data_IF_987654191717
#
_entry.id   IF_987654191717
#
_cell.length_a   1.000
_cell.length_b   1.000
_cell.length_c   1.000
_cell.angle_alpha   90.00
_cell.angle_beta   90.00
_cell.angle_gamma   90.00
#
_symmetry.space_group_name_H-M   'P 1'
#
loop_
_entity.id
_entity.type
_entity.pdbx_description
1 polymer ?
#
# COMPACT_ATOMS: atom_id res chain seq x y z
N UNK A 1 16.88 15.59 -10.91
CA UNK A 1 16.47 14.47 -10.13
C UNK A 1 18.01 14.13 -10.00
N UNK A 2 18.58 13.45 -9.13
CA UNK A 2 19.97 12.94 -8.76
C UNK A 2 20.14 11.67 -9.25
N UNK A 3 21.27 11.80 -10.27
CA UNK A 3 21.86 10.35 -10.93
C UNK A 3 21.88 8.79 -10.16
N UNK A 4 21.92 9.19 -9.25
CA UNK A 4 21.67 7.62 -8.85
C UNK A 4 19.79 7.42 -8.35
N UNK A 5 18.84 8.04 -8.74
CA UNK A 5 17.82 7.56 -8.83
C UNK A 5 17.39 7.13 -10.67
N UNK A 6 18.38 6.97 -11.68
CA UNK A 6 18.52 6.80 -13.25
C UNK A 6 18.97 5.23 -12.90
N UNK A 7 19.31 4.62 -11.94
CA UNK A 7 20.07 2.81 -11.85
C UNK A 7 18.50 2.37 -12.05
N UNK A 8 18.38 1.34 -13.32
CA UNK A 8 17.38 0.72 -14.26
C UNK A 8 17.09 -0.35 -12.83
N UNK A 9 17.87 -0.72 -11.14
CA UNK A 9 17.47 -1.52 -10.64
C UNK A 9 15.95 -1.57 -10.18
N UNK A 10 14.97 -0.31 -9.91
CA UNK A 10 13.50 -0.46 -9.76
C UNK A 10 13.00 -1.05 -10.89
N UNK A 11 13.50 -1.15 -11.67
CA UNK A 11 12.79 -1.28 -13.00
C UNK A 11 12.77 -2.77 -13.51
N UNK A 12 14.23 -3.07 -13.12
CA UNK A 12 14.48 -4.22 -13.14
C UNK A 12 13.94 -5.66 -12.10
N UNK A 13 12.91 -5.16 -11.29
CA UNK A 13 13.11 -6.18 -10.22
C UNK A 13 10.95 -6.69 -10.51
N UNK A 14 11.46 -7.70 -11.31
CA UNK A 14 9.94 -7.87 -11.38
C UNK A 14 9.76 -8.95 -10.29
N UNK A 15 8.87 -8.66 -9.18
CA UNK A 15 8.09 -8.94 -8.51
C UNK A 15 7.07 -9.59 -8.05
N UNK A 16 6.60 -9.74 -9.12
CA UNK A 16 5.59 -10.65 -9.68
C UNK A 16 5.76 -12.45 -9.31
N UNK A 17 5.10 -12.95 -8.76
CA UNK A 17 5.40 -14.07 -7.79
C UNK A 17 4.60 -15.36 -9.09
N UNK A 18 5.27 -16.38 -9.45
CA UNK A 18 4.72 -17.04 -10.44
C UNK A 18 2.88 -17.66 -10.70
N UNK A 19 2.52 -18.07 -9.38
CA UNK A 19 1.44 -18.01 -9.01
C UNK A 19 0.28 -16.80 -9.12
N UNK A 20 0.64 -15.88 -8.75
CA UNK A 20 -0.32 -14.47 -8.54
C UNK A 20 0.20 -13.72 -9.76
N UNK A 21 -0.02 -13.37 -11.48
CA UNK A 21 0.44 -12.86 -12.08
C UNK A 21 -0.65 -11.78 -12.27
N UNK A 22 0.37 -10.35 -11.81
CA UNK A 22 -0.66 -8.77 -12.13
C UNK A 22 -1.65 -9.01 -13.28
N UNK A 23 -3.05 -9.02 -13.07
CA UNK A 23 -4.23 -8.73 -13.61
C UNK A 23 -4.51 -7.47 -13.64
N UNK A 24 -5.39 -6.77 -14.40
CA UNK A 24 -6.20 -5.58 -14.05
C UNK A 24 -7.36 -5.58 -13.00
N UNK A 25 -8.00 -7.17 -13.19
CA UNK A 25 -8.66 -7.70 -12.59
C UNK A 25 -8.30 -7.69 -10.96
N UNK A 26 -7.62 -8.28 -10.76
CA UNK A 26 -6.53 -8.66 -9.38
C UNK A 26 -6.24 -7.06 -8.99
N UNK A 27 -5.70 -6.26 -9.76
CA UNK A 27 -4.95 -4.86 -9.47
C UNK A 27 -6.63 -3.95 -8.75
N UNK A 28 -7.60 -3.66 -9.65
CA UNK A 28 -8.79 -3.45 -9.17
C UNK A 28 -9.61 -3.87 -7.94
N UNK A 29 -9.24 -5.43 -7.68
CA UNK A 29 -9.74 -5.82 -6.54
C UNK A 29 -8.83 -5.33 -5.55
N UNK A 30 -7.97 -5.38 -5.43
CA UNK A 30 -6.66 -5.27 -4.44
C UNK A 30 -6.80 -3.98 -4.20
N UNK A 31 -7.28 -2.91 -5.11
CA UNK A 31 -7.77 -0.93 -4.82
C UNK A 31 -8.69 -1.05 -4.07
N UNK A 32 -9.75 -1.85 -4.48
CA UNK A 32 -10.54 -1.62 -3.33
C UNK A 32 -10.57 -2.29 -2.09
N UNK A 33 -10.65 -3.31 -1.77
CA UNK A 33 -9.61 -4.10 -0.38
C UNK A 33 -8.70 -3.07 0.47
N UNK A 34 -7.94 -2.15 -0.45
CA UNK A 34 -6.84 -1.34 0.50
C UNK A 34 -7.54 -0.39 0.96
N UNK A 35 -8.44 0.21 0.68
CA UNK A 35 -9.38 0.95 1.16
C UNK A 35 -10.94 0.68 2.13
N UNK A 36 -11.19 -0.84 2.03
CA UNK A 36 -11.84 -1.51 2.68
C UNK A 36 -11.82 -1.89 4.18
N UNK A 37 -12.41 -0.72 4.98
CA UNK A 37 -12.72 -0.79 6.43
C UNK A 37 -12.94 -2.24 7.02
N UNK A 38 -13.81 -3.19 6.47
CA UNK A 38 -14.50 -4.50 6.67
C UNK A 38 -13.25 -5.65 7.06
N UNK A 39 -12.28 -5.23 6.34
CA UNK A 39 -10.54 -6.00 6.75
C UNK A 39 -10.27 -5.93 8.28
N UNK A 40 -10.30 -5.21 8.75
CA UNK A 40 -10.12 -4.75 9.67
C UNK A 40 -10.96 -5.41 11.10
N UNK A 41 -10.96 -5.97 12.33
CA UNK A 41 -11.20 -6.42 13.17
C UNK A 41 -12.50 -5.94 14.08
N UNK A 42 -12.56 -4.58 13.52
CA UNK A 42 -13.36 -3.81 14.53
C UNK A 42 -14.39 -2.46 13.40
N UNK A 43 -13.72 -3.21 12.26
CA UNK A 43 -14.17 -2.01 11.08
C UNK A 43 -14.07 -0.82 11.06
N UNK A 44 -12.70 -0.28 11.86
CA UNK A 44 -12.65 1.18 11.95
C UNK A 44 -11.45 1.83 10.96
N UNK A 45 -10.51 0.32 10.48
CA UNK A 45 -8.81 1.23 10.07
C UNK A 45 -8.88 0.30 8.54
N UNK A 46 -8.31 0.74 7.80
CA UNK A 46 -8.09 0.01 6.39
C UNK A 46 -6.51 0.36 6.24
N UNK A 47 -6.12 -0.63 4.94
CA UNK A 47 -4.56 -0.02 4.44
C UNK A 47 -4.39 1.66 4.73
N UNK A 48 -5.20 1.79 3.86
CA UNK A 48 -5.22 3.79 3.54
C UNK A 48 -5.63 4.58 4.43
N UNK A 49 -5.66 3.81 5.59
CA UNK A 49 -5.65 5.03 6.73
C UNK A 49 -4.31 5.45 7.07
N UNK A 50 -3.81 4.52 6.94
CA UNK A 50 -1.79 4.76 7.44
C UNK A 50 -1.49 5.22 5.83
N UNK A 51 -1.65 4.16 5.01
CA UNK A 51 -1.08 4.68 3.78
C UNK A 51 -1.78 5.44 3.02
N UNK A 52 -1.50 6.55 2.98
CA UNK A 52 -2.61 7.32 2.74
C UNK A 52 -1.99 8.01 1.10
N UNK A 53 -2.32 8.07 -0.08
CA UNK A 53 -2.48 8.39 -1.30
C UNK A 53 -1.56 9.87 -1.91
N UNK A 54 -2.43 10.59 -1.12
CA UNK A 54 -1.71 12.29 -0.74
C UNK A 54 -0.51 12.36 -0.30
N UNK A 55 -0.30 11.71 0.71
CA UNK A 55 1.54 11.06 1.41
C UNK A 55 1.56 10.07 1.18
N UNK A 56 2.08 9.82 -0.13
CA UNK A 56 2.75 9.12 -1.13
C UNK A 56 2.33 7.36 -0.38
N UNK A 57 1.79 6.95 -0.55
CA UNK A 57 0.86 5.83 0.06
C UNK A 57 1.96 5.50 2.09
N UNK A 58 2.13 6.27 2.48
CA UNK A 58 2.78 6.94 3.92
C UNK A 58 1.75 7.35 4.66
N UNK A 59 1.96 7.75 6.01
CA UNK A 59 1.33 8.15 7.13
C UNK A 59 2.05 9.17 7.23
N UNK A 60 1.27 10.59 7.17
CA UNK A 60 1.68 11.70 7.92
C UNK A 60 2.35 12.29 8.96
N UNK A 61 1.52 11.14 9.95
CA UNK A 61 2.13 10.81 11.91
C UNK A 61 3.70 10.32 11.47
N UNK A 62 4.22 10.88 12.67
CA UNK A 62 5.10 9.92 12.92
C UNK A 62 5.38 8.46 13.39
N UNK A 63 4.20 8.37 13.68
CA UNK A 63 3.65 6.87 14.33
C UNK A 63 2.06 6.44 13.98
N UNK A 64 1.76 5.44 13.26
CA UNK A 64 0.81 5.37 12.92
C UNK A 64 -0.38 4.86 14.11
N UNK A 65 -0.94 5.21 13.93
CA UNK A 65 -2.33 4.78 15.23
C UNK A 65 -3.35 3.40 14.67
N UNK A 66 -2.75 2.64 15.23
CA UNK A 66 -3.12 1.16 15.04
C UNK A 66 -4.70 0.79 15.26
N UNK A 67 -5.51 -0.26 15.04
CA UNK A 67 -6.75 -0.85 15.38
C UNK A 67 -7.50 -0.24 16.85
N UNK A 68 -6.29 -0.23 17.56
CA UNK A 68 -6.86 -0.24 18.97
C UNK A 68 -6.64 1.56 19.53
N UNK A 69 -6.32 2.22 18.60
CA UNK A 69 -6.33 3.54 18.72
C UNK A 69 -4.81 4.50 19.24
N UNK A 70 -3.79 2.90 19.66
CA UNK A 70 -2.42 3.52 20.00
C UNK A 70 -1.21 3.94 18.88
N UNK A 71 -0.56 4.10 19.13
CA UNK A 71 0.74 4.63 18.22
C UNK A 71 2.07 3.94 18.62
#
# INVERSE_FOLDING_TARGET
>A
MPEHYLETEALEVDNTPANNAIKDMGATLGRVLFYDKNLSANNTISCASCHQQNAGFSDPDKLSRGLNGET
#
